data_IF_471788048426
#
_entry.id   IF_471788048426
#
_cell.length_a   1.000
_cell.length_b   1.000
_cell.length_c   1.000
_cell.angle_alpha   90.00
_cell.angle_beta   90.00
_cell.angle_gamma   90.00
#
_symmetry.space_group_name_H-M   'P 1'
#
loop_
_entity.id
_entity.type
_entity.pdbx_description
1 polymer ?
#
# COMPACT_ATOMS: atom_id res chain seq x y z
N UNK A 1 14.12 0.73 2.02
CA UNK A 1 13.82 -0.85 0.75
C UNK A 1 12.83 -0.16 -0.28
N UNK A 2 13.56 -0.06 -1.59
CA UNK A 2 12.82 0.00 -3.00
C UNK A 2 12.48 -1.18 -3.37
N UNK A 3 11.10 -1.18 -3.59
CA UNK A 3 10.48 -3.11 -3.99
C UNK A 3 10.87 -2.93 -5.57
N UNK A 4 11.68 -2.59 -5.95
CA UNK A 4 11.39 -2.40 -7.88
C UNK A 4 12.72 -2.22 -8.11
N UNK A 5 13.94 -2.46 -6.92
CA UNK A 5 15.26 -2.16 -7.15
C UNK A 5 15.97 -3.74 -6.27
N UNK A 6 15.21 -3.64 -5.06
CA UNK A 6 15.96 -4.79 -4.50
C UNK A 6 15.04 -6.61 -4.19
N UNK A 7 15.23 -7.31 -3.96
CA UNK A 7 14.85 -8.70 -3.33
C UNK A 7 13.54 -8.54 -2.35
N UNK A 8 12.23 -8.68 -2.68
CA UNK A 8 11.28 -8.44 -1.44
C UNK A 8 12.03 -8.94 -0.27
N UNK A 9 12.71 -10.62 -0.22
CA UNK A 9 13.25 -10.73 1.11
C UNK A 9 14.70 -9.62 1.52
N UNK A 10 14.97 -8.96 0.92
CA UNK A 10 16.14 -7.68 1.52
C UNK A 10 15.04 -6.77 2.23
N UNK A 11 13.71 -6.70 2.64
CA UNK A 11 12.96 -6.14 3.42
C UNK A 11 12.80 -6.89 5.01
N UNK A 12 13.08 -8.10 4.57
CA UNK A 12 12.97 -8.99 6.40
C UNK A 12 14.55 -8.29 6.66
N UNK A 13 15.57 -8.57 6.09
CA UNK A 13 16.80 -8.09 6.72
C UNK A 13 16.73 -6.54 7.16
N UNK A 14 16.09 -5.69 6.58
CA UNK A 14 16.60 -4.46 7.05
C UNK A 14 15.50 -4.14 8.12
N UNK A 15 13.97 -4.55 8.05
CA UNK A 15 13.01 -4.66 9.28
C UNK A 15 13.55 -5.03 10.70
N UNK A 16 14.30 -6.31 10.61
CA UNK A 16 15.08 -6.82 11.84
C UNK A 16 16.16 -6.24 12.22
N UNK A 17 17.09 -5.71 11.09
CA UNK A 17 18.15 -4.30 11.75
C UNK A 17 17.62 -3.16 12.47
N UNK A 18 16.11 -2.45 11.71
CA UNK A 18 15.85 -1.41 12.57
C UNK A 18 15.27 -1.94 13.62
N UNK A 19 14.74 -3.21 13.86
CA UNK A 19 13.95 -3.35 15.06
C UNK A 19 14.48 -3.90 15.94
N UNK A 20 15.72 -4.46 16.11
CA UNK A 20 16.69 -5.26 16.78
C UNK A 20 16.16 -6.48 17.03
N UNK A 21 15.48 -7.13 15.56
CA UNK A 21 14.59 -8.57 15.77
C UNK A 21 13.22 -8.30 16.04
N UNK A 22 12.94 -7.39 16.51
CA UNK A 22 11.89 -7.50 17.74
C UNK A 22 10.10 -7.50 16.68
N UNK A 23 10.85 -7.25 15.24
CA UNK A 23 9.69 -6.95 14.24
C UNK A 23 8.64 -5.65 14.20
N UNK A 24 7.53 -5.78 13.72
CA UNK A 24 6.63 -4.84 13.81
C UNK A 24 5.42 -5.06 14.20
N UNK A 25 4.76 -4.15 15.02
CA UNK A 25 3.85 -4.30 15.74
C UNK A 25 2.35 -3.97 14.85
N UNK A 26 2.36 -3.42 13.44
CA UNK A 26 1.37 -3.11 12.52
C UNK A 26 2.36 -2.99 11.66
N UNK A 27 1.40 -3.34 10.55
CA UNK A 27 1.96 -3.42 8.97
C UNK A 27 0.66 -3.36 8.42
N UNK A 28 1.09 -2.42 7.02
CA UNK A 28 -0.19 -1.72 5.66
C UNK A 28 0.51 -2.51 4.30
N UNK A 29 -0.21 -3.35 4.01
CA UNK A 29 0.38 -3.91 2.73
C UNK A 29 -1.09 -3.57 1.28
N UNK A 30 -0.10 -2.34 0.34
CA UNK A 30 -1.35 -2.68 -1.11
C UNK A 30 -0.51 -2.85 -1.86
N UNK A 31 -0.02 -4.07 -1.45
CA UNK A 31 1.23 -4.35 -3.07
C UNK A 31 0.66 -6.03 -3.17
N UNK A 32 0.33 -6.99 -2.11
CA UNK A 32 0.52 -8.38 -2.11
C UNK A 32 1.90 -8.85 -2.44
N UNK A 33 1.31 -9.98 -2.95
CA UNK A 33 2.42 -11.08 -4.01
C UNK A 33 3.24 -11.18 -2.91
N UNK A 34 5.00 -11.23 -3.60
CA UNK A 34 6.55 -11.16 -2.66
C UNK A 34 6.82 -10.42 -1.50
N UNK A 35 6.21 -8.99 -1.84
CA UNK A 35 6.51 -7.81 -1.50
C UNK A 35 5.49 -8.47 0.61
N UNK A 36 4.40 -8.10 -0.05
CA UNK A 36 3.05 -8.80 1.11
C UNK A 36 3.34 -10.04 1.85
N UNK A 37 4.19 -10.80 1.34
CA UNK A 37 4.72 -12.18 1.82
C UNK A 37 5.67 -12.02 2.71
N UNK A 38 7.13 -11.26 1.99
CA UNK A 38 8.05 -11.12 3.24
C UNK A 38 7.78 -9.80 4.02
N UNK A 39 6.35 -9.02 3.97
CA UNK A 39 6.37 -8.06 5.33
C UNK A 39 5.39 -9.45 6.16
N UNK A 40 4.96 -10.13 6.16
CA UNK A 40 4.14 -11.10 7.11
C UNK A 40 5.24 -11.46 7.89
N UNK A 41 6.88 -11.56 7.44
CA UNK A 41 7.66 -12.57 8.19
C UNK A 41 8.38 -11.61 8.70
N UNK A 42 7.83 -10.07 8.49
CA UNK A 42 8.24 -8.87 9.31
C UNK A 42 7.67 -8.81 10.68
N UNK A 43 6.49 -9.40 10.90
CA UNK A 43 5.63 -9.04 12.13
C UNK A 43 5.70 -9.60 13.28
N UNK A 44 5.73 -8.67 14.55
CA UNK A 44 6.13 -9.46 15.69
C UNK A 44 5.12 -9.89 16.32
N UNK A 45 4.95 -10.88 17.83
CA UNK A 45 4.47 -11.53 18.60
C UNK A 45 3.03 -10.23 18.80
N UNK A 46 1.65 -10.58 18.44
CA UNK A 46 0.82 -10.31 18.30
C UNK A 46 0.28 -9.16 17.20
N UNK A 47 1.03 -9.16 16.40
CA UNK A 47 0.75 -7.54 15.37
C UNK A 47 -0.39 -8.21 14.45
N UNK A 48 -0.42 -6.87 14.07
CA UNK A 48 -1.96 -6.77 12.58
C UNK A 48 -1.12 -5.82 11.46
N UNK A 49 -1.39 -6.96 10.49
CA UNK A 49 -1.53 -6.25 9.13
C UNK A 49 -3.00 -6.19 8.38
N UNK A 50 -2.90 -5.11 7.68
CA UNK A 50 -3.80 -4.91 7.04
C UNK A 50 -3.46 -4.94 5.56
N UNK A 51 -4.30 -5.53 4.95
CA UNK A 51 -4.79 -5.99 3.49
C UNK A 51 -5.29 -4.97 2.70
N UNK A 52 -5.23 -4.12 1.92
CA UNK A 52 -6.18 -3.30 1.55
C UNK A 52 -6.19 -2.45 0.19
N UNK A 53 -4.87 -3.17 -0.59
CA UNK A 53 -4.60 -3.46 -2.32
C UNK A 53 -4.15 -4.69 -2.92
N UNK A 54 -3.64 -4.81 -3.71
CA UNK A 54 -2.77 -6.38 -4.36
C UNK A 54 -2.23 -5.70 -5.78
N UNK A 55 -1.56 -4.53 -5.87
CA UNK A 55 -0.81 -3.70 -7.25
C UNK A 55 -0.37 -5.19 -7.77
N UNK A 56 0.32 -6.11 -7.03
CA UNK A 56 1.03 -7.59 -7.75
C UNK A 56 -0.48 -8.02 -7.76
N UNK A 57 0.00 -8.95 -9.09
CA UNK A 57 -1.13 -9.68 -9.68
C UNK A 57 -0.65 -11.26 -8.82
N UNK A 58 0.22 -11.24 -8.24
CA UNK A 58 1.42 -12.40 -7.59
C UNK A 58 0.39 -12.89 -6.10
N UNK A 59 -0.03 -14.18 -5.52
CA UNK A 59 -0.24 -15.02 -4.55
C UNK A 59 0.27 -14.39 -3.33
N UNK A 60 -0.28 -13.50 -2.11
CA UNK A 60 0.27 -13.90 -1.10
C UNK A 60 0.71 -15.03 -0.60
N UNK A 61 2.03 -15.37 -0.23
CA UNK A 61 2.39 -16.85 0.32
C UNK A 61 3.69 -16.65 1.68
N UNK A 62 3.06 -17.24 2.77
CA UNK A 62 4.21 -17.54 3.49
C UNK A 62 4.03 -18.27 4.16
N UNK A 63 4.99 -19.47 4.91
CA UNK A 63 4.67 -20.24 5.98
C UNK A 63 3.29 -20.26 6.85
N UNK A 64 2.54 -21.14 6.94
CA UNK A 64 0.88 -21.04 8.00
C UNK A 64 1.76 -21.28 9.53
N UNK A 65 2.99 -21.81 9.67
CA UNK A 65 3.43 -22.01 10.96
C UNK A 65 3.47 -20.27 11.65
N UNK A 66 4.44 -19.35 10.62
CA UNK A 66 5.21 -18.11 11.12
C UNK A 66 3.49 -17.31 12.23
N UNK A 67 2.46 -17.21 11.51
CA UNK A 67 1.14 -16.84 12.21
C UNK A 67 0.99 -17.47 13.47
N UNK A 68 0.91 -19.07 12.97
CA UNK A 68 0.76 -19.83 14.72
C UNK A 68 1.88 -19.36 15.44
N UNK A 69 2.98 -19.19 15.24
CA UNK A 69 4.33 -19.13 16.54
C UNK A 69 3.82 -17.12 16.97
N UNK A 70 3.87 -16.29 15.83
CA UNK A 70 3.45 -14.83 16.68
C UNK A 70 2.03 -14.31 16.75
N UNK A 71 1.24 -15.12 16.49
CA UNK A 71 -0.25 -14.98 17.36
C UNK A 71 -0.83 -13.52 16.32
N UNK A 72 0.01 -13.63 15.08
CA UNK A 72 -0.05 -12.05 14.36
C UNK A 72 -1.67 -12.00 13.74
N UNK A 73 -2.51 -11.02 13.35
CA UNK A 73 -3.67 -11.23 12.57
C UNK A 73 -3.55 -10.47 11.63
N UNK A 74 -3.61 -10.76 10.39
CA UNK A 74 -4.31 -10.51 9.16
C UNK A 74 -5.48 -10.22 8.79
N UNK A 75 -5.59 -8.73 8.41
CA UNK A 75 -7.00 -8.34 7.71
C UNK A 75 -7.18 -8.19 6.58
N UNK A 76 -8.29 -8.29 5.87
CA UNK A 76 -8.82 -7.62 4.63
C UNK A 76 -9.32 -6.51 4.49
N UNK A 77 -8.97 -5.48 4.34
CA UNK A 77 -9.68 -3.91 3.97
C UNK A 77 -10.43 -3.29 2.74
N UNK A 78 -11.53 -3.43 2.56
CA UNK A 78 -12.16 -3.14 1.41
C UNK A 78 -12.81 -1.81 1.33
N UNK A 79 -12.35 -0.96 0.93
CA UNK A 79 -13.07 0.43 0.98
C UNK A 79 -14.64 0.75 0.44
N UNK A 80 -14.70 -0.26 -0.47
CA UNK A 80 -16.23 -0.08 -0.99
C UNK A 80 -16.78 -0.96 0.33
N UNK A 81 -16.93 -1.89 0.90
CA UNK A 81 -17.41 -2.50 1.62
C UNK A 81 -17.52 -1.60 3.33
N UNK A 82 -16.57 -1.08 3.77
CA UNK A 82 -16.35 0.20 4.68
C UNK A 82 -17.06 1.36 4.35
N UNK A 83 -17.26 2.05 3.38
CA UNK A 83 -18.24 3.15 3.02
C UNK A 83 -19.65 2.43 3.00
N UNK A 84 -19.84 0.86 2.70
CA UNK A 84 -21.55 0.21 2.69
C UNK A 84 -21.97 0.85 4.53
N UNK A 85 -21.30 0.30 4.98
CA UNK A 85 -21.47 0.08 6.69
C UNK A 85 -21.56 1.82 7.16
N UNK A 86 -20.80 2.25 6.45
CA UNK A 86 -21.22 4.45 7.32
C UNK A 86 -22.12 4.92 6.83
N UNK A 87 -22.92 5.64 8.06
CA UNK A 87 -24.26 6.21 7.63
C UNK A 87 -23.73 7.50 7.40
N UNK A 88 -24.92 8.16 6.44
CA UNK A 88 -24.60 9.63 5.47
C UNK A 88 -23.72 10.57 6.52
N UNK A 89 -23.99 10.82 7.40
CA UNK A 89 -23.03 11.67 8.61
C UNK A 89 -21.53 11.61 8.38
N UNK A 90 -21.38 10.33 8.88
CA UNK A 90 -19.93 9.78 8.83
C UNK A 90 -19.22 9.84 7.82
N UNK A 91 -19.84 9.46 6.44
CA UNK A 91 -19.42 9.38 5.21
C UNK A 91 -18.73 10.88 5.34
N UNK A 92 -19.55 11.80 5.24
CA UNK A 92 -19.73 13.55 4.97
C UNK A 92 -18.12 13.88 5.91
N UNK A 93 -18.51 13.40 7.36
CA UNK A 93 -17.34 13.38 8.00
C UNK A 93 -15.94 12.80 8.05
N UNK A 94 -15.98 11.85 7.00
CA UNK A 94 -14.78 11.14 6.80
C UNK A 94 -13.83 12.20 5.69
N UNK A 95 -14.91 12.20 4.54
CA UNK A 95 -14.60 13.42 2.84
C UNK A 95 -14.12 14.54 4.09
N UNK A 96 -14.41 15.36 4.81
CA UNK A 96 -14.21 16.44 5.60
C UNK A 96 -12.66 16.28 5.94
N UNK A 97 -12.33 15.18 6.60
CA UNK A 97 -10.93 14.70 7.20
C UNK A 97 -10.13 14.87 6.68
N UNK A 98 -10.50 13.77 5.19
CA UNK A 98 -9.46 13.85 4.18
C UNK A 98 -8.94 15.04 3.23
N UNK A 99 -10.24 15.71 3.37
CA UNK A 99 -10.28 17.24 2.66
C UNK A 99 -9.28 18.59 3.84
N UNK A 100 -9.05 18.26 4.84
CA UNK A 100 -8.56 18.78 6.03
C UNK A 100 -7.45 18.29 5.86
N UNK A 101 -6.63 17.14 5.69
CA UNK A 101 -5.17 16.55 5.91
C UNK A 101 -4.96 16.86 4.27
N UNK A 102 -5.52 17.00 2.82
CA UNK A 102 -4.54 17.25 1.70
C UNK A 102 -4.49 18.94 2.01
N UNK A 103 -5.19 19.49 2.51
CA UNK A 103 -5.21 21.22 2.53
C UNK A 103 -3.84 21.17 3.63
N UNK A 104 -3.84 20.73 4.58
CA UNK A 104 -2.60 20.88 5.56
C UNK A 104 -1.38 19.81 4.92
N UNK A 105 -1.71 19.66 3.59
CA UNK A 105 -0.48 18.77 2.83
C UNK A 105 0.00 17.34 3.80
N UNK A 106 -0.56 16.95 4.81
CA UNK A 106 -0.26 15.54 5.25
C UNK A 106 -0.64 14.75 4.32
N UNK A 107 -1.99 14.59 3.42
CA UNK A 107 -1.71 14.12 2.82
C UNK A 107 -1.41 14.50 0.88
N UNK A 108 -0.57 14.42 0.89
CA UNK A 108 0.29 15.17 -0.87
C UNK A 108 0.39 13.32 -2.10
N UNK A 109 0.20 14.17 -2.97
CA UNK A 109 1.05 13.33 -4.13
C UNK A 109 1.84 13.92 -5.03
N UNK A 110 2.45 13.12 -4.93
CA UNK A 110 3.89 14.18 -6.01
C UNK A 110 3.16 13.54 -7.66
N UNK A 111 3.05 14.83 -8.21
CA UNK A 111 2.86 14.40 -9.74
C UNK A 111 3.87 14.20 -10.59
N UNK A 112 3.92 13.43 -11.07
CA UNK A 112 5.10 13.06 -12.40
C UNK A 112 5.11 13.40 -13.50
N UNK A 113 5.17 12.27 -14.24
CA UNK A 113 4.36 12.88 -15.72
C UNK A 113 3.02 13.41 -16.17
N UNK A 114 2.95 14.27 -16.96
CA UNK A 114 1.76 14.65 -17.27
C UNK A 114 1.70 14.80 -19.22
N UNK A 115 0.59 13.71 -19.33
CA UNK A 115 0.04 13.88 -21.03
C UNK A 115 -0.88 14.81 -21.28
N UNK A 116 -1.01 14.76 -22.89
CA UNK A 116 -2.54 15.09 -23.05
C UNK A 116 -3.05 13.89 -23.35
N UNK A 117 -4.36 14.12 -23.44
CA UNK A 117 -5.73 13.23 -23.61
C UNK A 117 -5.29 12.28 -24.71
N UNK A 118 -4.83 12.97 -25.96
CA UNK A 118 -4.64 12.19 -27.26
C UNK A 118 -3.36 11.38 -27.59
N UNK A 119 -2.63 11.59 -25.90
CA UNK A 119 -1.19 10.57 -25.78
C UNK A 119 -1.51 9.41 -24.80
N UNK A 120 -3.17 8.93 -24.58
CA UNK A 120 -3.54 8.31 -23.04
C UNK A 120 -2.72 6.52 -23.13
N UNK A 121 -2.58 6.27 -24.89
CA UNK A 121 -1.26 5.13 -24.53
C UNK A 121 0.14 5.38 -23.80
N UNK A 122 0.44 6.96 -24.36
CA UNK A 122 1.63 6.50 -24.06
C UNK A 122 1.93 6.70 -21.90
N UNK A 123 0.77 7.39 -21.87
CA UNK A 123 0.43 7.56 -20.48
C UNK A 123 0.04 6.13 -19.74
N UNK A 124 -0.23 5.58 -20.75
CA UNK A 124 -0.97 3.93 -19.63
C UNK A 124 0.27 3.51 -19.57
N UNK A 125 1.09 3.32 -20.42
CA UNK A 125 2.39 2.28 -20.20
C UNK A 125 3.50 3.51 -19.49
N UNK A 126 3.66 4.65 -19.10
CA UNK A 126 4.20 5.32 -17.93
C UNK A 126 3.56 4.73 -16.65
N UNK A 127 2.10 4.81 -17.07
CA UNK A 127 1.93 4.89 -15.56
C UNK A 127 2.00 2.94 -14.84
N UNK A 128 2.31 2.36 -15.54
CA UNK A 128 2.75 0.84 -15.84
C UNK A 128 3.80 0.79 -15.26
N UNK A 129 4.82 1.51 -15.77
CA UNK A 129 6.32 0.92 -15.38
C UNK A 129 6.25 1.27 -13.59
N UNK A 130 7.50 0.00 -13.46
CA UNK A 130 7.58 -0.02 -12.09
C UNK A 130 8.47 1.32 -11.58
N UNK A 131 9.04 1.25 -10.34
CA UNK A 131 9.43 2.58 -9.49
C UNK A 131 9.28 3.57 -10.48
N UNK A 132 8.04 4.16 -10.83
CA UNK A 132 7.43 5.14 -11.09
C UNK A 132 7.55 6.40 -10.09
N UNK A 133 8.18 7.62 -10.33
CA UNK A 133 7.88 8.55 -9.59
C UNK A 133 6.41 9.14 -9.56
N UNK A 134 6.00 9.55 -8.65
CA UNK A 134 4.80 10.29 -8.60
C UNK A 134 3.70 10.03 -9.49
N UNK A 135 2.49 10.30 -9.76
CA UNK A 135 0.83 10.05 -10.73
C UNK A 135 1.29 10.28 -11.77
N UNK A 136 0.75 9.38 -12.75
CA UNK A 136 0.72 9.70 -14.21
C UNK A 136 -0.12 10.48 -14.22
N UNK A 137 -0.35 12.07 -14.94
CA UNK A 137 -1.77 12.76 -15.05
C UNK A 137 -1.98 12.99 -16.81
N UNK A 138 -3.67 12.58 -17.10
CA UNK A 138 -3.72 13.55 -18.32
C UNK A 138 -4.30 14.42 -18.12
N UNK A 139 -3.93 15.54 -19.02
CA UNK A 139 -4.29 16.87 -18.98
C UNK A 139 -5.56 17.00 -20.31
N UNK A 140 -6.85 17.55 -20.08
CA UNK A 140 -7.65 18.03 -21.34
C UNK A 140 -7.35 18.99 -21.72
N UNK A 141 -7.18 19.20 -22.86
CA UNK A 141 -6.59 20.42 -23.81
C UNK A 141 -7.83 21.26 -24.02
N UNK A 142 -7.99 22.34 -23.06
CA UNK A 142 -9.02 23.24 -23.20
C UNK A 142 -8.95 23.98 -24.60
#
# INVERSE_FOLDING_TARGET
>A
FDPATHDPLDLISVVQKVTDDAGVPFAIDAVSGPVGSAAVQCLSPGARMLLYGTLSNERLSFPARQLMETGALLEGFWLGNYMSTLKLPAKIGLIRSIAALIREGVLASDIGSQFPLARIQAAVRAAEQPARQGKVLLRAEG
#
